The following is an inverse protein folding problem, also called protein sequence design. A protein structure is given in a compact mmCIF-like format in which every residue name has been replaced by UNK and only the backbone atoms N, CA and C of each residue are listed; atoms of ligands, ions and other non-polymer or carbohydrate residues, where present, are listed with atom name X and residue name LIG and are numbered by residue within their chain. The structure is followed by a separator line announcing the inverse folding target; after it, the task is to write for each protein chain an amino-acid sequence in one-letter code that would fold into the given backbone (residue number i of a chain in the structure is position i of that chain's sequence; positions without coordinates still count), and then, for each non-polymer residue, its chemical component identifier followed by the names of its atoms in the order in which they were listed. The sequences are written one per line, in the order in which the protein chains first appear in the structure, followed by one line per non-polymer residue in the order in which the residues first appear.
data_IF_510915432570
#
_entry.id   IF_510915432570
#
_cell.length_a   1.000
_cell.length_b   1.000
_cell.length_c   1.000
_cell.angle_alpha   90.00
_cell.angle_beta   90.00
_cell.angle_gamma   90.00
#
_symmetry.space_group_name_H-M   'P 1'
#
loop_
_entity.id
_entity.type
_entity.pdbx_description
1 polymer ?
#
# COMPACT_ATOMS: atom_id res chain seq x y z
N UNK A 1 40.33 4.86 -4.42
CA UNK A 1 39.96 6.05 -5.31
C UNK A 1 38.55 5.94 -5.26
N UNK A 2 37.50 6.00 -4.51
CA UNK A 2 36.06 5.58 -4.29
C UNK A 2 35.39 6.69 -5.37
N UNK A 3 34.91 5.49 -6.32
CA UNK A 3 34.17 6.31 -7.38
C UNK A 3 32.63 6.62 -6.29
N UNK A 4 32.60 7.31 -5.84
CA UNK A 4 31.09 8.01 -6.21
C UNK A 4 29.91 8.10 -7.12
N UNK A 5 29.43 7.39 -7.32
CA UNK A 5 28.34 6.89 -8.30
C UNK A 5 27.64 8.11 -8.32
N UNK A 6 27.62 9.09 -9.52
CA UNK A 6 26.62 9.97 -8.96
C UNK A 6 25.36 9.82 -9.31
N UNK A 7 24.06 10.06 -8.35
CA UNK A 7 23.39 10.33 -7.77
C UNK A 7 22.52 11.09 -9.70
N UNK A 8 22.11 10.12 -10.72
CA UNK A 8 21.25 10.36 -11.85
C UNK A 8 19.81 10.91 -10.72
N UNK A 9 20.13 12.57 -11.24
CA UNK A 9 18.58 13.26 -11.10
C UNK A 9 17.66 12.42 -11.26
N UNK A 10 16.45 12.58 -10.77
CA UNK A 10 15.20 11.90 -10.99
C UNK A 10 14.57 12.28 -12.39
N UNK A 11 13.99 11.67 -13.16
CA UNK A 11 13.26 12.27 -14.82
C UNK A 11 12.12 12.92 -14.21
N UNK A 12 12.41 14.43 -15.05
CA UNK A 12 10.89 15.11 -14.76
C UNK A 12 10.05 14.38 -15.39
N UNK A 13 8.86 14.22 -14.70
CA UNK A 13 7.06 14.39 -15.10
C UNK A 13 6.39 15.29 -15.15
N UNK A 14 5.78 15.17 -16.67
CA UNK A 14 5.07 16.70 -16.67
C UNK A 14 3.45 16.37 -16.00
N UNK A 15 3.11 15.11 -15.30
CA UNK A 15 2.35 14.74 -14.38
C UNK A 15 2.62 13.70 -13.93
N UNK A 16 2.30 13.72 -11.93
CA UNK A 16 2.53 12.70 -11.25
C UNK A 16 1.10 12.39 -10.61
N UNK A 17 0.71 11.19 -10.28
CA UNK A 17 -0.40 11.34 -9.31
C UNK A 17 -0.49 11.87 -7.65
N UNK A 18 -1.44 12.24 -7.40
CA UNK A 18 -1.32 12.84 -5.83
C UNK A 18 -1.17 12.01 -4.77
N UNK A 19 -2.35 10.37 -5.46
CA UNK A 19 -2.43 8.95 -4.78
C UNK A 19 -1.84 7.99 -5.58
N UNK A 20 -1.22 7.25 -4.89
CA UNK A 20 -0.94 6.19 -5.64
C UNK A 20 -0.83 4.83 -4.75
N UNK A 21 -1.19 3.63 -4.97
CA UNK A 21 -1.68 2.52 -4.50
C UNK A 21 -0.77 1.50 -4.78
N UNK A 22 -0.06 0.97 -4.37
CA UNK A 22 1.16 0.07 -4.64
C UNK A 22 0.73 -1.46 -3.97
N UNK A 23 0.86 -2.41 -4.79
CA UNK A 23 0.61 -3.96 -4.59
C UNK A 23 1.87 -4.57 -4.76
N UNK A 24 2.82 -4.89 -3.61
CA UNK A 24 4.18 -5.39 -3.55
C UNK A 24 3.79 -7.12 -3.93
N UNK A 25 3.39 -7.84 -4.63
CA UNK A 25 2.78 -9.30 -5.01
C UNK A 25 4.50 -9.31 -5.49
N UNK A 26 4.14 -11.18 -5.45
CA UNK A 26 5.39 -11.79 -6.19
C UNK A 26 6.20 -13.11 -4.67
N UNK A 27 6.54 -12.13 -3.23
CA UNK A 27 7.16 -12.45 -2.56
C UNK A 27 7.68 -13.78 -2.18
N UNK A 28 6.35 -14.55 -2.24
CA UNK A 28 6.77 -16.45 -2.11
C UNK A 28 7.05 -16.92 -2.97
N UNK A 29 6.33 -16.25 -4.41
CA UNK A 29 6.74 -16.90 -5.69
C UNK A 29 8.51 -16.65 -5.66
N UNK A 30 9.02 -15.54 -5.53
CA UNK A 30 10.14 -15.43 -5.87
C UNK A 30 11.00 -16.10 -5.02
N UNK A 31 10.82 -15.92 -3.62
CA UNK A 31 11.16 -17.24 -2.39
C UNK A 31 11.48 -19.05 -3.07
N UNK A 32 10.21 -19.08 -4.10
CA UNK A 32 10.22 -20.55 -4.34
C UNK A 32 10.99 -20.98 -5.35
N UNK A 33 10.88 -19.78 -6.69
CA UNK A 33 12.05 -19.74 -7.44
C UNK A 33 13.41 -20.37 -7.68
N UNK A 34 13.84 -19.45 -6.27
CA UNK A 34 15.10 -19.42 -5.87
C UNK A 34 15.52 -20.51 -4.73
N UNK A 35 14.36 -21.24 -4.81
CA UNK A 35 14.65 -22.98 -3.67
C UNK A 35 14.93 -22.31 -2.04
N UNK A 36 14.40 -21.24 -2.09
CA UNK A 36 14.41 -20.84 -0.60
C UNK A 36 12.96 -20.84 0.09
N UNK A 37 12.62 -20.86 1.67
CA UNK A 37 11.16 -21.28 2.00
C UNK A 37 10.61 -19.80 1.72
N UNK A 38 9.29 -20.27 1.50
CA UNK A 38 8.12 -19.10 0.78
C UNK A 38 8.22 -17.92 1.92
N UNK A 39 8.56 -17.97 3.38
CA UNK A 39 8.74 -16.86 4.17
C UNK A 39 9.49 -15.90 3.77
N UNK A 40 10.78 -16.52 3.62
CA UNK A 40 12.01 -15.88 3.57
C UNK A 40 11.58 -14.60 2.40
N UNK A 41 10.62 -14.30 1.33
CA UNK A 41 10.42 -13.65 0.43
C UNK A 41 10.31 -12.30 1.12
N UNK A 42 9.56 -12.54 2.70
CA UNK A 42 8.79 -11.25 2.99
C UNK A 42 10.03 -10.06 3.69
N UNK A 43 11.08 -11.31 4.12
CA UNK A 43 12.07 -9.89 4.25
C UNK A 43 13.13 -9.32 2.89
N UNK A 44 12.72 -10.50 1.94
CA UNK A 44 13.30 -9.44 1.01
C UNK A 44 12.72 -8.44 0.30
N UNK A 45 11.50 -8.63 0.50
CA UNK A 45 10.36 -7.46 0.32
C UNK A 45 10.70 -6.01 0.95
N UNK A 46 11.24 -6.12 2.20
CA UNK A 46 11.58 -4.80 2.83
C UNK A 46 12.08 -3.54 2.15
N UNK A 47 13.97 -3.99 1.75
CA UNK A 47 14.52 -2.57 1.12
C UNK A 47 13.58 -2.40 -0.39
N UNK A 48 13.11 -3.53 -1.31
CA UNK A 48 12.56 -2.77 -2.53
C UNK A 48 11.48 -1.81 -1.76
N UNK A 49 10.46 -1.69 -0.48
CA UNK A 49 9.74 -0.73 -0.51
C UNK A 49 10.34 0.09 0.37
N UNK A 50 11.39 0.33 1.32
CA UNK A 50 11.72 1.71 1.48
C UNK A 50 12.56 2.01 -0.12
N UNK A 51 12.97 1.49 -0.97
CA UNK A 51 13.54 2.43 -1.89
C UNK A 51 12.38 3.31 -2.82
N UNK A 52 11.05 2.03 -3.29
CA UNK A 52 10.27 2.96 -3.51
C UNK A 52 9.72 4.31 -2.42
N UNK A 53 9.54 4.05 -1.73
CA UNK A 53 8.92 5.29 -0.79
C UNK A 53 9.39 6.65 -0.69
N UNK A 54 10.88 5.79 -0.89
CA UNK A 54 11.79 7.78 -0.40
C UNK A 54 11.75 8.36 -2.22
N UNK A 55 11.59 7.46 -3.42
CA UNK A 55 11.05 7.73 -4.66
C UNK A 55 10.28 8.44 -4.34
N UNK A 56 8.96 8.04 -3.88
CA UNK A 56 7.96 8.18 -4.10
C UNK A 56 8.05 9.84 -3.43
N UNK A 57 8.29 9.96 -2.41
CA UNK A 57 8.47 11.26 -1.50
C UNK A 57 9.21 12.26 -2.24
N UNK A 58 10.52 11.83 -2.91
CA UNK A 58 11.69 12.76 -3.42
C UNK A 58 10.64 13.09 -5.03
N UNK A 59 9.70 12.78 -5.27
CA UNK A 59 9.14 13.37 -6.61
C UNK A 59 7.73 13.57 -6.04
N UNK A 60 7.55 14.19 -5.18
CA UNK A 60 6.72 14.39 -4.24
C UNK A 60 5.17 14.54 -4.17
N UNK A 61 4.89 13.09 -4.43
CA UNK A 61 3.56 12.41 -4.38
C UNK A 61 3.39 12.46 -2.98
N UNK A 62 2.13 12.68 -2.57
CA UNK A 62 1.44 13.42 -1.29
C UNK A 62 1.29 12.14 -0.50
N UNK A 63 0.50 10.86 -1.08
CA UNK A 63 -0.49 10.16 -0.45
C UNK A 63 0.16 8.65 -1.32
N UNK A 64 0.27 7.80 -0.21
CA UNK A 64 0.71 6.17 -0.63
C UNK A 64 -0.58 5.40 -0.15
N UNK A 65 -0.86 4.41 -0.77
CA UNK A 65 -1.76 3.13 0.24
C UNK A 65 -0.84 1.75 -0.51
N UNK A 66 -0.50 0.97 0.29
CA UNK A 66 0.15 -0.07 0.00
C UNK A 66 -0.61 -1.55 0.75
N UNK A 67 -1.00 -2.80 0.49
CA UNK A 67 -0.91 -3.74 0.40
C UNK A 67 0.11 -4.33 1.63
N UNK A 68 -0.09 -4.22 2.88
CA UNK A 68 0.77 -5.03 4.19
C UNK A 68 0.64 -6.44 4.09
N UNK A 69 -0.59 -7.13 5.14
CA UNK A 69 -1.04 -8.49 5.04
C UNK A 69 -3.29 -8.46 4.85
N UNK A 70 -3.39 -9.20 4.66
CA UNK A 70 -4.79 -8.85 3.98
C UNK A 70 -5.54 -10.37 4.70
N UNK A 71 -6.97 -10.10 5.08
CA UNK A 71 -7.63 -11.32 5.34
C UNK A 71 -7.75 -12.56 5.06
N UNK A 72 -7.26 -12.55 4.15
CA UNK A 72 -7.02 -14.14 3.71
C UNK A 72 -5.60 -14.57 3.46
N UNK A 73 -4.59 -13.73 4.03
CA UNK A 73 -3.51 -14.59 4.37
C UNK A 73 -3.37 -14.61 5.92
N UNK A 74 -4.39 -14.50 6.55
CA UNK A 74 -4.50 -15.49 7.66
C UNK A 74 -4.49 -17.08 7.87
N UNK A 75 -4.89 -17.81 6.36
CA UNK A 75 -4.68 -18.80 6.66
C UNK A 75 -3.92 -19.27 6.07
N UNK A 76 -2.47 -18.80 5.73
CA UNK A 76 -1.19 -19.14 5.51
C UNK A 76 -0.35 -19.89 6.61
N UNK A 77 0.51 -20.74 6.18
CA UNK A 77 0.97 -21.37 7.52
C UNK A 77 1.66 -20.43 8.84
N UNK A 78 1.51 -20.83 9.73
CA UNK A 78 2.15 -20.28 10.56
C UNK A 78 3.75 -19.39 10.91
N UNK A 79 4.25 -20.15 10.49
CA UNK A 79 5.80 -19.57 9.95
C UNK A 79 5.81 -18.47 9.27
N UNK A 80 4.91 -18.61 7.70
CA UNK A 80 4.83 -17.20 6.69
C UNK A 80 4.09 -16.17 7.26
N UNK A 81 3.37 -16.41 8.32
CA UNK A 81 2.40 -15.56 9.45
C UNK A 81 3.63 -14.45 9.96
N UNK A 82 4.52 -15.50 10.62
CA UNK A 82 5.44 -14.68 12.02
C UNK A 82 6.31 -13.96 10.87
N UNK A 83 6.75 -14.70 10.06
CA UNK A 83 8.40 -14.09 9.11
C UNK A 83 7.48 -13.12 8.75
N UNK A 84 6.31 -12.77 7.99
CA UNK A 84 5.62 -11.34 7.39
C UNK A 84 5.52 -10.84 8.65
N UNK A 85 5.09 -11.07 10.40
CA UNK A 85 4.68 -9.74 11.25
C UNK A 85 6.44 -9.36 11.44
N UNK A 86 7.15 -10.48 11.54
CA UNK A 86 8.80 -9.38 11.39
C UNK A 86 9.20 -8.58 10.49
N UNK A 87 8.88 -8.62 9.49
CA UNK A 87 9.22 -8.02 8.22
C UNK A 87 8.76 -6.62 8.42
N UNK A 88 7.09 -6.84 8.43
CA UNK A 88 6.38 -5.65 8.78
C UNK A 88 6.96 -4.41 10.09
N UNK A 89 7.03 -5.25 11.24
CA UNK A 89 7.49 -4.86 12.34
C UNK A 89 9.11 -4.02 12.24
N UNK A 90 9.73 -4.39 10.78
CA UNK A 90 11.21 -3.75 10.88
C UNK A 90 10.67 -2.58 9.74
N UNK A 91 9.49 -2.92 8.82
CA UNK A 91 9.75 -1.58 7.83
C UNK A 91 8.81 -0.15 8.48
N UNK A 92 8.16 -0.93 9.60
CA UNK A 92 7.51 0.15 10.33
C UNK A 92 8.12 1.00 11.43
N UNK A 93 9.28 0.35 11.94
CA UNK A 93 10.96 1.12 12.42
C UNK A 93 11.12 1.77 11.37
N UNK A 94 11.04 2.03 10.51
CA UNK A 94 12.24 2.67 9.32
C UNK A 94 10.91 3.83 8.87
N UNK A 95 9.47 3.19 9.12
CA UNK A 95 9.17 4.68 8.80
C UNK A 95 8.75 5.62 9.65
N UNK A 96 8.74 4.93 10.94
CA UNK A 96 8.63 6.00 12.39
C UNK A 96 9.83 7.37 12.35
N UNK A 97 11.13 6.85 11.34
CA UNK A 97 12.05 7.76 11.73
C UNK A 97 11.58 8.66 9.94
N UNK A 98 10.71 8.77 9.59
CA UNK A 98 10.07 9.58 8.38
C UNK A 98 9.40 10.92 9.02
N UNK A 99 9.37 11.84 7.75
CA UNK A 99 8.09 12.97 8.51
C UNK A 99 7.08 12.39 7.43
N UNK A 100 6.19 11.59 7.73
CA UNK A 100 4.82 11.07 7.17
C UNK A 100 3.70 10.73 8.26
N UNK A 101 2.56 11.25 7.54
CA UNK A 101 1.04 10.45 8.38
C UNK A 101 0.85 9.06 8.00
N UNK A 102 0.81 8.18 9.63
CA UNK A 102 1.03 6.76 9.16
C UNK A 102 -0.74 6.83 9.62
N UNK A 103 -1.54 6.09 8.52
CA UNK A 103 -2.69 5.50 8.53
C UNK A 103 -2.67 3.62 8.92
N UNK A 104 -3.21 2.97 9.07
CA UNK A 104 -3.70 1.63 9.38
C UNK A 104 -4.76 1.28 9.24
N UNK A 105 -5.49 0.88 7.87
CA UNK A 105 -6.66 0.65 7.76
C UNK A 105 -6.89 -1.07 7.35
N UNK A 106 -7.63 -1.68 8.38
CA UNK A 106 -8.03 -3.12 8.50
C UNK A 106 -8.19 -2.93 9.81
N UNK A 107 -8.95 -4.45 10.20
CA UNK A 107 -9.74 -5.23 11.10
C UNK A 107 -8.46 -5.24 12.53
N UNK A 108 -9.01 -4.07 13.00
CA UNK A 108 -7.86 -3.99 14.12
C UNK A 108 -8.05 -5.08 15.37
N UNK A 109 -9.47 -5.49 15.51
CA UNK A 109 -10.38 -6.43 16.73
C UNK A 109 -9.87 -7.84 16.17
N UNK A 110 -9.45 -8.70 15.41
CA UNK A 110 -8.55 -9.33 14.65
C UNK A 110 -7.68 -10.18 15.67
N UNK A 111 -7.82 -11.32 15.96
CA UNK A 111 -6.53 -11.71 17.18
C UNK A 111 -4.93 -11.90 15.78
N UNK A 112 -4.67 -11.80 14.57
CA UNK A 112 -3.83 -11.59 13.51
C UNK A 112 -3.26 -10.11 13.81
N UNK A 113 -4.34 -9.09 14.05
CA UNK A 113 -3.56 -7.83 14.04
C UNK A 113 -2.72 -7.60 15.05
N UNK A 114 -1.51 -6.75 14.61
CA UNK A 114 -0.57 -6.47 15.55
C UNK A 114 -0.90 -5.76 16.39
N UNK A 115 -0.67 -6.47 17.86
CA UNK A 115 -0.58 -5.69 19.08
C UNK A 115 -0.25 -4.67 19.51
N UNK A 116 -0.92 -3.31 19.79
CA UNK A 116 0.20 -2.11 20.17
C UNK A 116 -0.23 -1.51 18.92
N UNK A 117 -0.69 -1.61 17.86
CA UNK A 117 -1.05 -0.68 16.64
C UNK A 117 -2.41 -0.22 16.29
N UNK A 118 -2.89 -0.34 17.44
CA UNK A 118 -4.32 -0.08 17.42
C UNK A 118 -4.70 1.35 17.15
N UNK A 119 -3.69 2.24 17.79
CA UNK A 119 -3.80 3.50 17.89
C UNK A 119 -3.67 4.33 16.34
N UNK A 120 -3.17 4.13 15.52
CA UNK A 120 -2.87 4.05 13.89
C UNK A 120 -3.96 3.74 13.34
N UNK A 121 -4.83 3.28 13.44
CA UNK A 121 -6.27 2.52 12.90
C UNK A 121 -6.90 4.54 12.40
N UNK A 122 -6.90 5.46 13.31
CA UNK A 122 -7.20 6.25 13.28
C UNK A 122 -6.41 7.56 12.97
N UNK A 123 -6.69 8.65 11.97
CA UNK A 123 -5.53 9.64 11.76
C UNK A 123 -5.06 10.23 13.01
N UNK A 124 -3.85 11.14 13.25
CA UNK A 124 -3.26 11.53 13.97
C UNK A 124 -3.72 12.56 14.10
N UNK A 125 -4.61 13.75 15.19
CA UNK A 125 -5.01 14.88 15.31
C UNK A 125 -3.92 15.61 15.68
N UNK A 126 -4.64 17.11 14.61
CA UNK A 126 -3.70 18.22 14.50
C UNK A 126 -2.34 18.12 14.12
N UNK A 127 -2.10 16.85 13.47
CA UNK A 127 -0.38 16.69 12.64
C UNK A 127 -0.94 16.67 11.12
N UNK A 128 -1.59 17.35 10.37
CA UNK A 128 -1.16 17.30 8.80
C UNK A 128 0.15 16.81 8.16
N UNK A 129 0.45 16.44 8.34
CA UNK A 129 1.84 16.48 7.46
C UNK A 129 1.85 15.85 5.89
N UNK A 130 2.77 16.69 5.21
CA UNK A 130 2.31 16.82 3.76
C UNK A 130 1.97 15.20 3.06
N UNK A 131 3.05 14.09 3.69
CA UNK A 131 2.78 13.16 3.18
C UNK A 131 2.16 11.91 3.93
N UNK A 132 1.12 11.23 3.41
CA UNK A 132 0.52 10.22 4.08
C UNK A 132 0.85 8.84 3.56
N UNK A 133 0.56 7.97 4.39
CA UNK A 133 1.03 6.41 4.87
C UNK A 133 -0.10 5.57 4.70
N UNK A 134 -1.03 4.84 3.78
CA UNK A 134 -2.23 3.95 4.66
C UNK A 134 -1.26 2.96 4.30
N UNK A 135 -1.62 2.22 5.17
CA UNK A 135 -0.76 0.42 5.42
C UNK A 135 -2.32 -0.20 5.84
N UNK A 136 -2.31 -1.20 4.35
CA UNK A 136 -3.52 -2.21 4.72
C UNK A 136 -2.85 -3.32 5.46
N UNK A 137 -3.22 -3.70 6.55
CA UNK A 137 -2.92 -4.38 7.57
C UNK A 137 -4.38 -5.12 8.05
N UNK A 138 -4.34 -6.45 8.09
CA UNK A 138 -5.64 -7.44 7.78
C UNK A 138 -6.90 -7.07 6.99
N UNK A 139 -6.83 -6.12 6.27
CA UNK A 139 -7.67 -5.66 5.47
C UNK A 139 -8.41 -6.43 4.41
N UNK A 140 -9.37 -6.33 4.52
CA UNK A 140 -10.82 -6.87 3.19
C UNK A 140 -11.34 -6.53 2.88
N UNK A 141 -11.71 -5.85 1.93
CA UNK A 141 -13.05 -4.99 0.83
C UNK A 141 -14.39 -5.57 1.71
N UNK A 142 -14.56 -6.55 1.80
CA UNK A 142 -15.67 -6.78 2.78
C UNK A 142 -16.17 -6.57 4.45
N UNK A 143 -14.74 -6.73 4.63
CA UNK A 143 -14.83 -5.72 6.10
C UNK A 143 -14.79 -4.35 6.08
N UNK A 144 -14.07 -3.80 5.31
CA UNK A 144 -14.37 -2.60 4.97
C UNK A 144 -15.13 -1.82 4.89
N UNK A 145 -16.13 -2.36 3.63
CA UNK A 145 -17.94 -2.04 3.56
C UNK A 145 -18.75 -2.45 4.43
N UNK A 146 -18.48 -3.46 5.62
CA UNK A 146 -19.26 -3.89 5.95
C UNK A 146 -18.85 -2.77 7.44
N UNK A 147 -18.03 -2.29 7.76
CA UNK A 147 -17.81 -1.29 8.75
C UNK A 147 -18.75 0.00 8.63
N UNK A 148 -19.24 0.18 7.50
CA UNK A 148 -19.78 1.35 7.16
C UNK A 148 -21.43 1.12 7.40
N UNK A 149 -22.28 -0.25 6.45
CA UNK A 149 -22.89 -0.73 6.94
C UNK A 149 -23.54 -0.45 8.49
N UNK A 150 -22.51 -0.94 9.38
CA UNK A 150 -22.78 -1.30 10.47
C UNK A 150 -22.33 -0.14 11.29
N UNK A 151 -21.75 1.28 11.17
CA UNK A 151 -21.56 2.15 11.70
C UNK A 151 -23.33 3.32 11.31
N UNK A 152 -23.72 2.41 9.99
CA UNK A 152 -24.84 2.99 9.53
C UNK A 152 -26.28 2.34 10.23
N UNK A 153 -25.65 1.72 10.65
CA UNK A 153 -27.14 0.78 11.78
C UNK A 153 -26.68 1.08 12.58
N UNK A 154 -25.83 1.62 13.37
CA UNK A 154 -25.66 1.82 15.21
C UNK A 154 -25.96 3.25 14.79
N UNK A 155 -26.14 4.20 14.14
CA UNK A 155 -26.77 5.63 14.28
C UNK A 155 -28.19 5.59 13.29
N UNK A 156 -28.96 4.60 13.75
CA UNK A 156 -30.16 4.63 13.61
C UNK A 156 -30.50 4.95 12.17
N UNK A 157 -29.73 4.95 11.01
CA UNK A 157 -29.81 5.32 10.25
C UNK A 157 -29.61 7.30 9.59
N UNK A 158 -29.46 7.92 10.72
CA UNK A 158 -29.41 9.32 10.77
C UNK A 158 -27.23 9.56 10.55
N UNK A 159 -26.44 9.31 10.35
CA UNK A 159 -25.65 8.96 9.81
C UNK A 159 -25.00 9.38 8.76
N UNK A 160 -25.64 10.04 7.87
CA UNK A 160 -25.33 10.03 6.46
C UNK A 160 -25.02 9.25 5.33
N UNK A 161 -24.16 9.01 4.80
CA UNK A 161 -23.97 7.85 3.98
C UNK A 161 -23.11 6.96 4.49
N UNK A 162 -24.14 5.49 3.89
CA UNK A 162 -22.70 4.75 4.86
C UNK A 162 -21.35 4.48 3.85
N UNK A 163 -21.19 5.35 2.58
CA UNK A 163 -20.22 5.17 2.34
C UNK A 163 -18.93 6.36 3.29
N UNK A 164 -19.49 7.23 3.49
CA UNK A 164 -18.38 8.02 4.68
C UNK A 164 -18.08 7.29 5.56
N UNK A 165 -18.98 6.15 5.77
CA UNK A 165 -18.45 5.50 7.31
C UNK A 165 -17.64 4.18 7.03
N UNK A 166 -17.50 3.86 5.52
CA UNK A 166 -16.31 2.20 5.67
C UNK A 166 -15.44 2.61 6.21
N UNK A 167 -14.64 1.58 6.91
CA UNK A 167 -13.54 1.08 7.41
C UNK A 167 -12.08 2.54 6.89
N UNK A 168 -12.44 2.70 5.57
CA UNK A 168 -11.58 2.97 4.55
C UNK A 168 -11.62 4.61 4.61
N UNK A 169 -12.57 5.02 5.25
CA UNK A 169 -13.65 6.88 4.57
C UNK A 169 -11.98 7.63 4.71
N UNK A 170 -10.92 7.38 5.72
CA UNK A 170 -9.88 8.31 5.36
C UNK A 170 -8.69 8.42 4.44
N UNK A 171 -9.03 7.56 3.51
CA UNK A 171 -8.15 7.08 2.78
C UNK A 171 -8.79 8.09 1.26
N UNK A 172 -8.08 8.54 0.87
CA UNK A 172 -8.01 9.50 -0.49
C UNK A 172 -8.72 8.53 -1.83
N UNK A 173 -9.36 9.19 -2.62
CA UNK A 173 -9.06 8.67 -4.56
C UNK A 173 -7.95 7.82 -4.86
N UNK A 174 -7.82 6.72 -5.48
CA UNK A 174 -6.35 6.66 -5.82
C UNK A 174 -6.75 6.89 -7.11
N UNK A 175 -5.17 7.69 -7.76
CA UNK A 175 -4.90 7.79 -9.67
C UNK A 175 -4.25 6.93 -10.25
N UNK A 176 -3.44 6.40 -9.73
CA UNK A 176 -2.53 4.99 -10.63
C UNK A 176 -2.30 4.49 -9.14
N UNK A 177 -2.54 2.63 -9.71
CA UNK A 177 -1.89 1.31 -8.98
C UNK A 177 -0.93 0.65 -9.80
N UNK A 178 0.36 0.84 -8.76
CA UNK A 178 1.32 -0.05 -9.60
C UNK A 178 1.29 -1.45 -8.66
N UNK A 179 1.30 -2.31 -9.79
CA UNK A 179 1.09 -4.03 -9.20
C UNK A 179 2.43 -4.90 -9.78
N UNK A 180 3.15 -5.43 -8.64
CA UNK A 180 4.10 -6.13 -8.79
C UNK A 180 3.48 -7.36 -9.47
N UNK A 181 4.14 -8.37 -10.09
CA UNK A 181 3.99 -9.66 -9.92
C UNK A 181 3.63 -10.33 -11.20
N UNK A 182 2.98 -9.43 -12.36
CA UNK A 182 2.40 -9.79 -13.49
C UNK A 182 1.13 -10.31 -13.55
N UNK A 183 0.19 -9.77 -12.44
CA UNK A 183 -1.44 -10.12 -12.42
C UNK A 183 -2.04 -8.99 -12.75
N UNK A 184 -2.71 -8.95 -13.51
CA UNK A 184 -3.76 -7.74 -13.53
C UNK A 184 -5.02 -7.92 -13.05
N UNK A 185 -4.91 -7.59 -11.53
CA UNK A 185 -6.58 -7.81 -10.86
C UNK A 185 -6.14 -7.02 -9.57
N UNK A 186 -7.44 -6.17 -9.09
CA UNK A 186 -6.97 -5.65 -7.64
C UNK A 186 -7.00 -6.36 -6.45
N UNK A 187 -7.51 -7.48 -6.90
CA UNK A 187 -7.85 -8.21 -5.15
C UNK A 187 -8.06 -7.97 -4.31
N UNK A 188 -8.71 -7.00 -4.52
CA UNK A 188 -9.65 -6.20 -3.43
C UNK A 188 -8.95 -5.27 -2.74
N UNK A 189 -8.26 -4.64 -3.64
CA UNK A 189 -7.21 -3.29 -3.32
C UNK A 189 -8.08 -2.28 -2.93
N UNK A 190 -8.62 -1.73 -1.70
CA UNK A 190 -9.49 -0.33 -1.44
C UNK A 190 -10.60 0.01 -2.93
N UNK A 191 -11.61 -0.81 -3.47
CA UNK A 191 -12.44 -0.66 -4.73
C UNK A 191 -12.83 0.21 -4.90
N UNK A 192 -13.27 1.22 -3.40
CA UNK A 192 -14.30 2.56 -4.12
C UNK A 192 -13.34 3.51 -4.26
N UNK A 193 -11.66 3.35 -3.22
CA UNK A 193 -10.93 4.58 -3.86
C UNK A 193 -10.26 4.29 -5.08
N UNK A 194 -10.24 3.06 -5.81
CA UNK A 194 -10.05 2.78 -6.69
C UNK A 194 -10.66 2.37 -7.90
N UNK A 195 -12.01 2.91 -7.84
CA UNK A 195 -13.08 3.08 -9.00
C UNK A 195 -12.59 3.52 -10.40
N UNK A 196 -11.75 4.83 -10.09
CA UNK A 196 -11.52 5.33 -11.54
C UNK A 196 -9.43 5.49 -11.31
N UNK A 197 -8.94 4.49 -11.05
CA UNK A 197 -7.60 4.81 -10.61
C UNK A 197 -7.16 4.02 -11.97
N UNK A 198 -6.02 4.34 -12.54
CA UNK A 198 -5.55 3.63 -13.56
C UNK A 198 -4.98 2.74 -13.06
N UNK A 199 -4.63 1.62 -13.98
CA UNK A 199 -3.56 0.05 -13.46
C UNK A 199 -2.38 0.19 -14.06
N UNK A 200 -1.37 0.48 -13.68
CA UNK A 200 0.36 -0.37 -14.60
C UNK A 200 0.59 -1.16 -13.55
N UNK A 201 1.19 -2.47 -14.38
CA UNK A 201 1.42 -4.00 -14.09
C UNK A 201 2.81 -4.17 -14.30
N UNK A 202 3.47 -4.45 -13.21
CA UNK A 202 4.76 -4.49 -13.48
C UNK A 202 4.88 -6.65 -13.94
N UNK A 203 5.47 -6.90 -14.49
CA UNK A 203 6.19 -8.48 -14.64
C UNK A 203 7.18 -9.13 -13.17
N UNK A 204 7.95 -7.86 -13.28
CA UNK A 204 8.80 -8.82 -12.28
C UNK A 204 8.00 -8.83 -10.66
N UNK A 205 8.53 -9.70 -10.12
CA UNK A 205 7.73 -9.67 -8.85
C UNK A 205 8.86 -8.96 -7.20
N UNK A 206 7.99 -8.33 -6.67
CA UNK A 206 8.30 -7.76 -5.75
C UNK A 206 9.61 -7.42 -5.19
N UNK A 207 10.66 -8.34 -4.71
CA UNK A 207 12.07 -8.17 -4.32
C UNK A 207 12.74 -7.68 -5.08
N UNK A 208 12.49 -8.24 -6.68
CA UNK A 208 13.14 -7.79 -7.57
C UNK A 208 12.89 -6.19 -8.35
N UNK A 209 12.18 -5.88 -7.39
CA UNK A 209 12.01 -4.16 -7.73
C UNK A 209 13.14 -3.40 -7.96
N UNK A 210 12.74 -2.81 -9.34
CA UNK A 210 13.74 -1.46 -9.57
C UNK A 210 12.81 -0.25 -9.60
N UNK A 211 13.83 1.10 -9.43
CA UNK A 211 13.56 2.19 -9.35
C UNK A 211 12.60 2.76 -10.75
N UNK A 212 13.55 2.18 -12.00
CA UNK A 212 12.65 2.17 -12.91
C UNK A 212 11.69 1.39 -13.37
N UNK A 213 11.05 0.36 -12.72
CA UNK A 213 9.82 -0.42 -12.73
C UNK A 213 8.65 1.16 -12.06
N UNK A 214 9.05 1.58 -11.59
CA UNK A 214 8.08 2.84 -11.02
C UNK A 214 8.19 4.13 -11.84
N UNK A 215 9.37 4.74 -12.62
CA UNK A 215 9.87 5.39 -13.63
C UNK A 215 8.93 5.18 -14.61
N UNK A 216 8.67 3.82 -15.08
CA UNK A 216 8.11 3.26 -16.45
C UNK A 216 6.27 3.29 -15.97
N UNK A 217 5.90 2.94 -15.27
CA UNK A 217 4.70 3.37 -14.56
C UNK A 217 4.35 4.78 -14.87
N UNK A 218 5.23 5.46 -14.13
CA UNK A 218 4.73 7.61 -14.22
C UNK A 218 4.32 7.71 -15.34
N UNK A 219 5.76 6.95 -16.49
CA UNK A 219 6.22 7.91 -17.74
C UNK A 219 4.47 7.02 -18.65
N UNK A 220 4.03 6.11 -18.42
CA UNK A 220 2.65 5.46 -19.20
C UNK A 220 1.38 6.32 -18.46
N UNK A 221 1.46 6.50 -16.99
CA UNK A 221 0.41 7.42 -16.54
C UNK A 221 0.28 8.89 -17.10
N UNK A 222 1.30 9.70 -17.40
CA UNK A 222 1.11 10.46 -18.22
C UNK A 222 0.41 10.97 -19.61
N UNK A 223 0.50 9.64 -20.44
CA UNK A 223 -0.19 9.07 -21.63
C UNK A 223 -1.19 9.29 -21.37
N UNK A 224 -2.15 8.89 -20.27
CA UNK A 224 -3.78 8.27 -20.28
C UNK A 224 -4.23 9.32 -19.77
N UNK A 225 -5.50 9.03 -20.15
CA UNK A 225 -6.43 10.36 -20.63
C UNK A 225 -7.19 10.25 -18.72
N UNK A 226 -7.24 11.73 -18.84
CA UNK A 226 -8.11 12.40 -17.31
C UNK A 226 -9.22 12.47 -17.24
N UNK A 227 -10.11 11.62 -17.60
CA UNK A 227 -11.53 11.26 -17.87
C UNK A 227 -12.12 10.46 -16.34
N UNK A 228 -13.31 11.11 -15.38
CA UNK A 228 -14.04 10.44 -14.60
C UNK A 228 -15.24 10.08 -14.96
N UNK A 229 -15.62 9.11 -16.31
CA UNK A 229 -16.82 8.86 -16.80
C UNK A 229 -17.63 9.83 -17.58
N UNK A 230 -16.97 10.76 -17.98
CA UNK A 230 -18.04 11.96 -18.64
C UNK A 230 -17.25 12.01 -19.82
#
# INVERSE_FOLDING_TARGET
MTLTAKAIAPPEFKRIPAHVGIIPDGNRRWAAARGLPKAAGYEHGIEPAKRLFDVVWDLGIEEVSTYIFTQENAHRPKDQIEAFKGAFIKFLGWVEEKDVSLLIVGDTSSPIFPKGLEHLAEPEEGRERRRRLNLLVNYSWKWDVAEGVRAYARAAGSGGDPLDLIGSRHVSRIDLIVRWGGRNRLSGFLPLQSAYADIYVVDAMWPDFRVDHFYDALRWYQGQDVTMGG
#
